data_IF_095498952592
#
_entry.id   IF_095498952592
#
_cell.length_a   1.000
_cell.length_b   1.000
_cell.length_c   1.000
_cell.angle_alpha   90.00
_cell.angle_beta   90.00
_cell.angle_gamma   90.00
#
_symmetry.space_group_name_H-M   'P 1'
#
loop_
_entity.id
_entity.type
_entity.pdbx_description
1 polymer ?
#
# COMPACT_ATOMS: atom_id res chain seq x y z
N UNK A 1 -10.69 -0.73 27.29
CA UNK A 1 -9.83 0.08 25.95
C UNK A 1 -9.02 -1.18 25.28
N UNK A 2 -8.60 -1.07 24.25
CA UNK A 2 -7.54 -1.96 23.78
C UNK A 2 -6.44 -1.04 23.58
N UNK A 3 -5.23 -1.07 24.31
CA UNK A 3 -3.62 0.00 24.20
C UNK A 3 -2.88 -1.29 23.21
N UNK A 4 -2.50 -0.35 22.47
CA UNK A 4 -0.84 -0.98 21.68
C UNK A 4 0.35 -0.21 22.26
N UNK A 5 0.73 -2.09 23.00
CA UNK A 5 2.32 -1.02 23.45
C UNK A 5 3.45 -2.13 21.84
N UNK A 6 4.00 -1.05 21.82
CA UNK A 6 5.03 -1.00 20.60
C UNK A 6 6.41 -1.10 21.03
N UNK A 7 7.56 -1.92 20.78
CA UNK A 7 8.61 -2.23 21.52
C UNK A 7 9.85 -1.19 20.18
N UNK A 8 10.31 -0.57 21.05
CA UNK A 8 11.48 0.21 19.93
C UNK A 8 12.79 0.30 20.73
N UNK A 9 13.08 -0.74 21.42
CA UNK A 9 13.93 -0.95 22.49
C UNK A 9 15.36 -1.67 21.48
N UNK A 10 15.36 -2.24 20.32
CA UNK A 10 16.15 -2.54 20.22
C UNK A 10 16.58 -1.38 19.08
N UNK A 11 18.51 -1.12 19.28
CA UNK A 11 19.00 -0.48 18.16
C UNK A 11 19.67 -1.59 16.95
N UNK A 12 19.34 -0.97 15.51
CA UNK A 12 20.09 -1.48 14.33
C UNK A 12 22.00 -1.39 14.67
N UNK A 13 22.19 -2.47 14.81
CA UNK A 13 23.60 -2.50 14.65
C UNK A 13 24.42 -1.61 13.84
N UNK A 14 24.11 -1.17 12.82
CA UNK A 14 24.91 -0.22 11.85
C UNK A 14 24.16 1.50 12.35
N UNK A 15 23.62 1.56 13.79
CA UNK A 15 23.72 2.99 14.13
C UNK A 15 22.63 3.38 13.36
N UNK A 16 21.45 2.92 12.68
CA UNK A 16 20.23 3.62 11.82
C UNK A 16 19.61 4.62 12.80
N UNK A 17 19.66 3.79 14.12
CA UNK A 17 18.51 4.06 15.14
C UNK A 17 17.85 2.91 15.71
N UNK A 18 16.47 3.05 15.91
CA UNK A 18 15.60 2.00 16.69
C UNK A 18 15.44 1.08 15.85
N UNK A 19 15.34 -0.69 15.63
CA UNK A 19 15.13 -1.22 14.96
C UNK A 19 13.16 -0.50 13.95
N UNK A 20 12.44 -0.59 14.92
CA UNK A 20 11.53 -0.39 14.15
C UNK A 20 11.22 1.26 13.27
N UNK A 21 12.11 1.80 13.67
CA UNK A 21 12.60 3.22 12.60
C UNK A 21 13.30 2.72 10.97
N UNK A 22 13.83 1.40 11.02
CA UNK A 22 14.02 1.39 9.88
C UNK A 22 13.31 1.04 8.74
N UNK A 23 13.49 1.68 7.48
CA UNK A 23 12.77 2.50 6.46
C UNK A 23 11.97 0.68 5.89
N UNK A 24 10.78 0.96 5.61
CA UNK A 24 10.11 -0.16 4.51
C UNK A 24 9.90 0.54 2.97
N UNK A 25 8.77 0.32 2.34
CA UNK A 25 8.27 0.55 1.53
C UNK A 25 7.95 1.65 1.00
N UNK A 26 6.49 2.12 2.43
CA UNK A 26 6.04 3.04 2.67
C UNK A 26 5.71 3.62 4.09
N UNK A 27 6.97 4.02 4.40
CA UNK A 27 7.25 4.31 5.37
C UNK A 27 8.50 3.76 6.05
N UNK A 28 8.17 3.20 7.52
CA UNK A 28 8.95 2.28 8.59
C UNK A 28 8.47 1.15 8.99
N UNK A 29 9.40 0.24 9.71
CA UNK A 29 8.24 -1.02 10.20
C UNK A 29 7.73 -0.77 11.28
N UNK A 30 7.83 0.94 12.07
CA UNK A 30 6.69 1.19 13.93
C UNK A 30 5.52 1.57 12.37
N UNK A 31 5.68 2.20 11.49
CA UNK A 31 3.78 2.31 10.47
C UNK A 31 2.94 1.24 10.36
N UNK A 32 4.33 0.17 9.84
CA UNK A 32 3.08 -1.37 9.97
C UNK A 32 2.99 -1.61 11.38
N UNK A 33 3.27 -1.66 12.67
CA UNK A 33 3.45 -1.96 13.70
C UNK A 33 1.91 -1.31 14.26
N UNK A 34 1.91 0.35 13.71
CA UNK A 34 1.07 1.23 14.19
C UNK A 34 -0.44 0.51 13.30
N UNK A 35 -0.28 0.83 12.13
CA UNK A 35 -1.45 0.16 11.03
C UNK A 35 -1.85 -1.41 11.51
N UNK A 36 -1.14 -1.90 12.01
CA UNK A 36 -1.30 -3.28 12.33
C UNK A 36 -2.60 -3.33 13.98
N UNK A 37 -2.12 -2.35 14.80
CA UNK A 37 -2.43 -2.12 16.24
C UNK A 37 -3.88 -1.34 15.67
N UNK A 38 -3.48 -0.41 15.06
CA UNK A 38 -5.57 -0.08 14.65
C UNK A 38 -6.50 -1.07 14.03
N UNK A 39 -5.81 -2.08 12.94
CA UNK A 39 -6.94 -2.97 12.59
C UNK A 39 -7.19 -3.70 13.85
N UNK A 40 -6.36 -3.86 14.36
CA UNK A 40 -6.84 -5.27 15.90
C UNK A 40 -7.49 -4.72 16.94
N UNK A 41 -7.92 -3.42 16.54
CA UNK A 41 -9.13 -2.24 17.64
C UNK A 41 -8.35 -1.31 18.22
N UNK A 42 -7.05 -1.32 18.57
CA UNK A 42 -5.94 -0.60 19.72
C UNK A 42 -6.50 1.00 19.09
N UNK A 43 -6.98 1.72 20.40
CA UNK A 43 -7.44 2.79 20.30
C UNK A 43 -6.04 4.03 20.73
N UNK A 44 -5.70 3.85 21.78
CA UNK A 44 -3.99 3.94 21.91
C UNK A 44 -2.94 3.41 21.66
N UNK A 45 -1.62 4.08 21.49
CA UNK A 45 -0.88 3.95 20.84
C UNK A 45 0.34 3.61 21.92
N UNK A 46 1.01 2.80 22.03
CA UNK A 46 2.64 3.21 23.28
C UNK A 46 3.80 2.82 22.74
N UNK A 47 4.36 3.80 22.18
CA UNK A 47 6.20 3.52 21.79
C UNK A 47 6.70 3.84 23.13
N UNK A 48 7.02 1.81 22.66
CA UNK A 48 8.29 1.72 24.29
C UNK A 48 9.85 2.12 23.73
N UNK A 49 10.32 3.23 24.10
CA UNK A 49 11.53 3.82 23.56
C UNK A 49 12.55 3.84 24.83
N UNK A 50 13.45 3.41 25.39
CA UNK A 50 14.25 3.55 26.33
C UNK A 50 15.31 4.68 25.65
N UNK A 51 15.80 4.80 24.62
CA UNK A 51 16.38 5.96 24.17
C UNK A 51 15.54 6.92 23.21
N UNK A 52 15.72 8.38 23.49
CA UNK A 52 15.27 9.06 22.90
C UNK A 52 15.72 9.80 21.71
N UNK A 53 15.10 9.37 20.44
CA UNK A 53 15.49 9.81 19.60
C UNK A 53 14.84 10.80 18.84
N UNK A 54 15.41 12.06 18.25
CA UNK A 54 15.13 12.82 17.47
C UNK A 54 13.71 12.69 16.30
N UNK A 55 13.97 11.27 15.90
CA UNK A 55 13.23 10.72 14.65
C UNK A 55 11.56 10.50 14.97
N UNK A 56 11.98 10.09 16.36
CA UNK A 56 10.75 9.02 17.32
C UNK A 56 9.76 10.02 17.48
N UNK A 57 10.55 11.39 17.79
CA UNK A 57 9.04 12.43 18.52
C UNK A 57 8.65 13.10 17.20
N UNK A 58 9.34 13.15 16.13
CA UNK A 58 8.97 13.79 14.93
C UNK A 58 7.98 13.20 14.57
N UNK A 59 7.75 11.90 14.52
CA UNK A 59 7.24 10.68 14.17
C UNK A 59 6.61 10.46 14.93
N UNK A 60 6.08 10.42 16.26
CA UNK A 60 4.82 10.98 16.86
C UNK A 60 4.19 11.88 17.17
N UNK A 61 4.39 13.06 16.56
CA UNK A 61 3.93 14.43 16.39
C UNK A 61 3.03 14.28 15.09
N UNK A 62 3.90 13.80 14.16
CA UNK A 62 3.31 13.66 12.88
C UNK A 62 1.90 12.63 13.07
N UNK A 63 1.90 11.18 13.53
CA UNK A 63 0.66 11.06 13.88
C UNK A 63 -0.23 11.52 14.77
N UNK A 64 -0.04 12.30 15.72
CA UNK A 64 -0.70 13.63 16.65
C UNK A 64 -1.43 14.01 15.85
N UNK A 65 -0.99 14.80 14.79
CA UNK A 65 -1.53 15.70 13.64
C UNK A 65 -2.65 15.35 12.83
N UNK A 66 -2.44 14.15 12.64
CA UNK A 66 -3.65 12.50 11.76
C UNK A 66 -4.15 12.39 12.89
N UNK A 67 -4.95 12.40 14.04
CA UNK A 67 -5.48 12.40 15.31
C UNK A 67 -5.68 11.03 15.41
N UNK A 68 -4.43 10.56 15.58
CA UNK A 68 -3.99 9.11 16.28
C UNK A 68 -3.24 9.36 17.80
N UNK A 69 -4.03 8.93 18.72
CA UNK A 69 -3.64 8.59 20.18
C UNK A 69 -2.62 8.30 20.33
N UNK A 70 -1.21 8.98 20.56
CA UNK A 70 -0.32 7.86 20.10
C UNK A 70 0.65 9.11 21.80
N UNK A 71 1.44 8.08 22.49
CA UNK A 71 2.38 8.53 23.43
C UNK A 71 4.00 8.05 23.29
N UNK A 72 4.65 8.08 23.27
CA UNK A 72 6.13 7.42 23.97
C UNK A 72 6.66 7.24 25.52
N UNK A 73 7.15 6.31 25.99
CA UNK A 73 7.67 5.86 27.19
C UNK A 73 8.33 5.54 26.80
N UNK A 74 9.41 5.09 28.41
CA UNK A 74 10.77 4.54 28.22
C UNK A 74 10.44 3.60 29.22
N UNK A 75 9.56 3.72 30.47
CA UNK A 75 9.44 2.67 31.42
C UNK A 75 8.58 1.83 31.42
N UNK A 76 8.16 0.83 32.35
CA UNK A 76 6.66 0.35 32.84
C UNK A 76 6.11 1.47 33.81
N UNK A 77 6.87 2.23 34.36
CA UNK A 77 5.90 3.50 35.29
C UNK A 77 5.52 4.49 35.05
N UNK A 78 5.81 4.63 33.61
CA UNK A 78 5.64 5.82 32.54
C UNK A 78 4.09 5.11 31.96
N UNK A 79 4.11 3.38 31.55
CA UNK A 79 2.93 2.84 30.92
C UNK A 79 1.52 2.73 31.64
N UNK A 80 1.92 2.85 32.83
CA UNK A 80 0.83 2.75 33.64
C UNK A 80 -0.23 3.79 33.81
N UNK A 81 0.56 4.88 33.69
CA UNK A 81 -0.44 6.17 33.76
C UNK A 81 -1.17 6.48 32.83
N UNK A 82 -1.37 5.10 31.48
CA UNK A 82 -2.08 5.56 30.50
C UNK A 82 -2.94 4.22 30.02
N UNK A 83 -2.64 3.59 31.41
CA UNK A 83 -3.43 2.12 30.87
C UNK A 83 -4.38 1.71 32.60
N UNK A 84 -5.78 1.75 32.39
CA UNK A 84 -6.26 1.13 33.60
C UNK A 84 -6.23 -0.64 33.43
N UNK A 85 -6.44 -1.03 34.72
CA UNK A 85 -6.23 -2.86 34.89
C UNK A 85 -6.88 -3.40 34.38
N UNK A 86 -8.48 -3.06 33.77
CA UNK A 86 -9.43 -3.41 33.22
C UNK A 86 -9.10 -3.85 31.17
N UNK A 87 -8.20 -2.95 31.30
CA UNK A 87 -7.94 -2.72 29.56
C UNK A 87 -7.20 -4.08 28.80
N UNK A 88 -6.61 -4.40 27.68
CA UNK A 88 -6.16 -5.17 27.15
C UNK A 88 -5.10 -4.80 26.04
N UNK A 89 -3.92 -4.95 26.82
CA UNK A 89 -2.76 -4.56 26.04
C UNK A 89 -2.23 -5.37 24.92
N UNK A 90 -1.99 -5.15 23.59
CA UNK A 90 -1.62 -5.79 22.67
C UNK A 90 -0.18 -5.32 22.17
N UNK A 91 0.73 -6.37 22.49
CA UNK A 91 1.92 -6.08 22.35
C UNK A 91 2.49 -6.38 21.19
N UNK A 92 3.58 -5.97 20.35
CA UNK A 92 4.42 -6.24 19.58
C UNK A 92 6.00 -5.98 19.90
N UNK A 93 6.82 -7.00 19.81
CA UNK A 93 7.88 -6.85 19.59
C UNK A 93 8.78 -5.70 18.83
N UNK A 94 10.02 -5.41 19.03
CA UNK A 94 10.69 -4.73 17.75
C UNK A 94 10.97 -5.87 16.30
N UNK A 95 10.47 -4.45 15.46
CA UNK A 95 10.91 -5.42 14.24
C UNK A 95 10.06 -6.36 13.61
N UNK A 96 8.80 -6.34 14.87
CA UNK A 96 7.75 -8.03 14.35
C UNK A 96 6.22 -6.95 14.24
N UNK A 97 5.65 -7.42 13.21
CA UNK A 97 4.18 -7.15 12.66
C UNK A 97 3.37 -8.31 12.57
N UNK A 98 2.51 -8.21 13.17
CA UNK A 98 1.27 -9.71 11.91
C UNK A 98 0.79 -9.36 10.58
N UNK A 99 0.12 -10.74 9.92
CA UNK A 99 -0.01 -10.70 8.78
C UNK A 99 -1.49 -10.43 8.92
N UNK A 100 -2.13 -10.64 8.12
CA UNK A 100 -3.74 -10.04 7.83
C UNK A 100 -4.49 -11.04 9.10
N UNK A 101 -4.43 -12.65 8.71
CA UNK A 101 -4.82 -13.40 9.71
C UNK A 101 -4.67 -13.47 11.08
N UNK A 102 -3.34 -13.03 11.49
CA UNK A 102 -3.72 -12.89 12.87
C UNK A 102 -3.88 -11.40 13.56
N UNK A 103 -4.04 -10.75 12.47
CA UNK A 103 -4.65 -9.09 12.82
C UNK A 103 -6.03 -9.20 13.11
N UNK A 104 -6.83 -10.22 12.36
CA UNK A 104 -8.48 -10.74 12.24
C UNK A 104 -8.65 -11.71 13.32
N UNK A 105 -7.77 -12.26 13.87
CA UNK A 105 -8.34 -13.08 14.85
C UNK A 105 -8.18 -12.23 16.20
N UNK A 106 -7.38 -11.69 16.11
CA UNK A 106 -6.66 -10.51 17.54
C UNK A 106 -7.67 -9.59 17.62
N UNK A 107 -8.34 -9.07 16.90
CA UNK A 107 -9.53 -8.04 16.59
C UNK A 107 -10.92 -8.31 17.51
N UNK A 108 -11.02 -9.99 17.42
CA UNK A 108 -11.90 -10.60 18.25
C UNK A 108 -12.06 -11.11 19.62
N UNK A 109 -10.50 -11.27 19.40
CA UNK A 109 -9.71 -11.67 20.92
C UNK A 109 -10.21 -11.10 21.79
N UNK A 110 -10.40 -11.64 23.16
CA UNK A 110 -10.51 -10.90 24.61
C UNK A 110 -9.84 -11.46 25.75
N UNK A 111 -9.71 -12.65 25.46
CA UNK A 111 -8.53 -13.08 26.71
C UNK A 111 -6.83 -13.48 26.27
N UNK A 112 -6.62 -12.94 27.04
CA UNK A 112 -4.92 -13.53 27.42
C UNK A 112 -4.43 -14.31 26.16
N UNK A 113 -3.45 -14.20 25.23
CA UNK A 113 -2.90 -15.13 24.54
C UNK A 113 -1.34 -15.22 23.85
N UNK A 114 -0.64 -15.57 23.99
CA UNK A 114 0.62 -15.26 22.98
C UNK A 114 0.64 -16.28 21.79
N UNK A 115 1.25 -15.76 20.67
CA UNK A 115 1.77 -16.18 19.51
C UNK A 115 2.91 -17.18 19.69
N UNK A 116 2.72 -18.44 19.29
CA UNK A 116 4.10 -19.11 19.14
C UNK A 116 4.62 -20.27 17.82
N UNK A 117 5.42 -20.43 17.45
CA UNK A 117 5.82 -21.15 16.51
C UNK A 117 6.79 -22.72 16.99
N UNK A 118 6.95 -23.47 16.61
CA UNK A 118 7.46 -24.90 16.79
C UNK A 118 9.15 -24.21 17.37
N UNK A 119 9.87 -24.99 18.20
CA UNK A 119 11.18 -24.26 18.01
C UNK A 119 12.11 -25.15 17.65
N UNK A 120 12.40 -24.34 15.96
CA UNK A 120 13.05 -24.60 15.08
C UNK A 120 13.70 -23.99 15.05
N UNK A 121 14.97 -24.13 14.18
CA UNK A 121 16.24 -23.27 13.76
C UNK A 121 16.25 -22.07 12.98
N UNK A 122 14.76 -22.47 11.82
CA UNK A 122 14.30 -21.55 10.99
C UNK A 122 13.79 -20.63 11.50
N UNK A 123 13.50 -20.57 12.72
CA UNK A 123 13.04 -19.38 13.50
C UNK A 123 13.55 -19.16 14.87
N UNK A 124 15.10 -19.06 14.31
CA UNK A 124 16.33 -18.66 15.43
C UNK A 124 16.05 -17.29 16.21
N UNK A 125 15.37 -16.28 15.40
CA UNK A 125 15.89 -15.19 15.10
C UNK A 125 14.26 -14.94 16.56
N UNK A 126 13.17 -15.47 17.07
CA UNK A 126 12.29 -15.53 17.61
C UNK A 126 13.34 -15.82 19.32
N UNK A 127 12.42 -15.50 19.88
CA UNK A 127 12.41 -15.99 21.50
C UNK A 127 12.42 -16.55 22.06
N UNK A 128 12.97 -17.65 22.48
CA UNK A 128 13.15 -18.77 22.88
C UNK A 128 12.08 -19.26 24.41
N UNK A 129 11.21 -19.34 24.43
CA UNK A 129 10.13 -19.77 25.53
C UNK A 129 9.98 -20.79 26.49
N UNK A 130 10.32 -21.97 25.60
CA UNK A 130 10.32 -23.31 26.30
C UNK A 130 11.16 -24.20 25.56
N UNK A 131 10.95 -25.60 25.76
CA UNK A 131 11.83 -26.84 25.00
C UNK A 131 11.10 -26.86 23.47
N UNK A 132 9.86 -26.17 22.99
CA UNK A 132 9.27 -26.82 22.25
C UNK A 132 8.83 -25.44 21.32
N UNK A 133 8.54 -24.31 21.91
CA UNK A 133 8.61 -23.37 21.40
C UNK A 133 9.08 -21.57 21.24
N UNK A 134 9.18 -21.28 19.92
CA UNK A 134 9.34 -19.34 20.18
C UNK A 134 8.37 -18.74 20.43
N UNK A 135 8.66 -17.80 20.95
CA UNK A 135 7.55 -16.89 20.85
C UNK A 135 7.73 -15.92 19.65
N UNK A 136 6.72 -15.48 19.09
CA UNK A 136 6.50 -14.56 17.56
C UNK A 136 6.60 -13.24 18.01
N UNK A 137 6.76 -12.48 19.07
CA UNK A 137 6.75 -11.33 19.63
C UNK A 137 5.35 -10.35 19.40
N UNK A 138 4.36 -11.42 19.33
CA UNK A 138 2.85 -10.87 19.49
C UNK A 138 2.07 -11.80 20.36
N UNK A 139 1.79 -10.47 21.42
CA UNK A 139 0.42 -10.72 22.67
C UNK A 139 -0.62 -10.03 22.50
N UNK A 140 -1.40 -10.63 23.49
CA UNK A 140 -3.10 -9.60 23.73
C UNK A 140 -2.28 -9.96 25.58
N UNK A 141 -2.10 -9.11 25.95
CA UNK A 141 -1.96 -9.33 27.33
C UNK A 141 -3.15 -8.46 28.54
N UNK A 142 -3.64 -8.48 29.37
CA UNK A 142 -4.35 -7.40 30.45
C UNK A 142 -3.52 -6.60 30.90
N UNK A 143 -3.96 -5.45 30.89
CA UNK A 143 -3.16 -4.43 31.23
C UNK A 143 -2.60 -4.40 32.96
N UNK A 144 -3.53 -4.67 34.03
CA UNK A 144 -3.28 -5.17 34.91
C UNK A 144 -2.01 -5.96 35.50
N UNK A 145 -1.15 -6.59 34.35
CA UNK A 145 0.13 -7.27 34.64
C UNK A 145 1.06 -6.06 34.62
N UNK A 146 1.06 -5.31 34.07
CA UNK A 146 1.97 -3.72 34.41
C UNK A 146 2.35 -3.73 36.13
N UNK A 147 1.07 -3.89 36.68
CA UNK A 147 1.46 -3.68 37.80
C UNK A 147 2.72 -4.96 38.47
N UNK A 148 2.58 -6.20 38.26
CA UNK A 148 3.34 -7.10 38.47
C UNK A 148 4.82 -6.52 37.59
N UNK A 149 4.46 -6.11 37.02
CA UNK A 149 6.03 -5.91 36.41
C UNK A 149 6.81 -4.49 36.81
N UNK A 150 5.76 -3.26 37.66
CA UNK A 150 6.32 -1.87 38.17
C UNK A 150 7.48 -2.38 38.87
N UNK A 151 7.72 -3.58 39.70
CA UNK A 151 8.59 -3.64 40.19
C UNK A 151 10.10 -4.66 40.02
N UNK A 152 10.04 -4.73 38.45
CA UNK A 152 11.10 -5.15 37.54
C UNK A 152 12.80 -3.63 37.77
N UNK A 153 14.11 -4.43 37.77
CA UNK A 153 14.94 -3.35 37.62
C UNK A 153 14.40 -2.43 35.97
N UNK A 154 14.82 -1.40 36.24
CA UNK A 154 14.82 -0.30 35.25
C UNK A 154 15.68 -1.16 33.29
N UNK A 155 17.20 -1.88 33.97
CA UNK A 155 17.32 -2.46 32.95
C UNK A 155 17.33 -3.58 32.12
N UNK A 156 15.56 -3.74 32.32
CA UNK A 156 14.99 -5.58 32.56
C UNK A 156 14.19 -4.94 30.57
N UNK A 157 13.71 -6.10 30.05
CA UNK A 157 13.57 -5.49 28.78
C UNK A 157 11.70 -6.03 29.37
N UNK A 158 10.55 -4.87 29.39
CA UNK A 158 9.99 -5.04 29.51
C UNK A 158 8.23 -6.37 29.02
N UNK A 159 8.97 -5.73 27.37
CA UNK A 159 8.22 -7.33 26.77
C UNK A 159 8.70 -8.76 27.13
N UNK A 160 10.11 -8.60 27.28
CA UNK A 160 10.08 -9.92 28.21
C UNK A 160 9.73 -10.54 29.83
N UNK A 161 9.84 -9.27 30.43
CA UNK A 161 9.09 -9.67 31.43
C UNK A 161 7.57 -9.64 31.42
N UNK A 162 6.59 -9.49 30.94
CA UNK A 162 5.45 -9.06 30.36
C UNK A 162 5.18 -10.74 29.80
N UNK A 163 6.24 -11.00 28.71
CA UNK A 163 6.06 -12.64 28.22
C UNK A 163 6.70 -13.55 29.71
N UNK A 164 7.02 -13.17 30.52
CA UNK A 164 7.60 -13.97 31.45
C UNK A 164 6.39 -14.40 32.51
N UNK A 165 5.75 -13.27 32.97
CA UNK A 165 4.31 -13.14 33.70
C UNK A 165 3.34 -14.20 33.38
N UNK A 166 3.29 -13.56 32.13
CA UNK A 166 2.22 -14.83 31.73
C UNK A 166 2.24 -15.91 30.86
N UNK A 167 3.45 -16.50 30.71
CA UNK A 167 3.85 -17.75 31.03
C UNK A 167 4.16 -18.60 32.17
N UNK A 168 4.05 -17.78 33.12
CA UNK A 168 4.35 -18.87 34.49
C UNK A 168 2.94 -18.57 34.68
N UNK A 169 2.10 -17.45 34.14
CA UNK A 169 0.23 -17.80 34.97
C UNK A 169 -0.53 -18.69 34.29
N UNK A 170 0.15 -19.60 33.01
CA UNK A 170 -0.72 -20.68 31.91
C UNK A 170 -1.01 -19.45 30.80
N UNK A 171 -1.03 -18.37 30.73
CA UNK A 171 -1.40 -17.83 29.88
C UNK A 171 -1.33 -18.80 28.20
N UNK A 172 -2.95 -18.29 27.73
CA UNK A 172 -3.18 -19.50 26.26
C UNK A 172 -2.02 -19.18 25.42
N UNK A 173 -2.06 -20.00 24.94
CA UNK A 173 -0.97 -20.19 23.33
C UNK A 173 -1.65 -20.42 21.96
N UNK A 174 -1.31 -19.98 21.18
CA UNK A 174 -1.51 -19.93 19.54
C UNK A 174 -0.39 -20.59 18.93
N UNK A 175 -0.62 -21.96 18.42
CA UNK A 175 0.44 -22.31 17.47
C UNK A 175 0.36 -22.06 16.60
N UNK A 176 1.52 -21.49 15.89
CA UNK A 176 1.36 -20.72 13.99
C UNK A 176 2.15 -21.71 12.98
N UNK A 177 1.38 -22.37 12.38
CA UNK A 177 1.68 -23.11 11.35
C UNK A 177 3.22 -23.13 10.44
N UNK A 178 3.87 -23.72 10.13
CA UNK A 178 4.98 -23.41 8.94
C UNK A 178 4.11 -23.06 7.54
N UNK A 179 3.16 -23.41 7.63
CA UNK A 179 2.35 -23.37 6.36
C UNK A 179 2.04 -21.50 6.43
N UNK A 180 1.53 -21.22 7.53
CA UNK A 180 0.99 -20.04 7.87
C UNK A 180 2.15 -18.89 7.79
N UNK A 181 3.33 -19.28 8.30
CA UNK A 181 4.39 -18.18 8.55
C UNK A 181 4.90 -18.51 7.12
N UNK A 182 5.03 -19.23 6.04
CA UNK A 182 5.41 -18.88 4.89
C UNK A 182 4.63 -18.09 3.84
N UNK A 183 3.49 -17.86 4.67
CA UNK A 183 2.22 -16.74 4.08
C UNK A 183 2.41 -15.41 4.83
N UNK A 184 3.36 -15.34 5.65
CA UNK A 184 3.78 -14.15 6.42
C UNK A 184 2.25 -13.91 7.30
N UNK A 185 2.25 -15.25 7.99
CA UNK A 185 1.17 -14.81 9.63
C UNK A 185 2.20 -13.55 10.69
N UNK A 186 3.30 -13.93 10.35
CA UNK A 186 4.20 -13.03 11.35
C UNK A 186 5.67 -12.35 10.77
N UNK A 187 5.77 -11.07 10.71
CA UNK A 187 6.78 -10.75 9.79
C UNK A 187 8.13 -10.61 10.93
N UNK A 188 9.02 -10.68 10.92
CA UNK A 188 10.27 -10.36 11.80
C UNK A 188 11.47 -9.88 11.03
N UNK A 189 11.59 -8.50 11.44
CA UNK A 189 12.49 -7.57 10.45
C UNK A 189 13.95 -7.16 11.59
N UNK A 190 14.98 -7.91 12.47
CA UNK A 190 15.85 -7.55 12.96
C UNK A 190 16.52 -6.30 12.57
N UNK A 191 17.14 -6.07 11.23
CA UNK A 191 18.06 -5.40 10.81
C UNK A 191 17.83 -4.99 9.22
N UNK A 192 18.71 -3.69 8.65
CA UNK A 192 18.49 -3.07 7.59
C UNK A 192 18.66 -3.98 6.34
N UNK A 193 18.94 -5.30 6.59
CA UNK A 193 19.20 -5.98 5.03
C UNK A 193 17.90 -6.72 5.60
N UNK A 194 17.64 -7.39 6.28
CA UNK A 194 15.77 -8.02 6.31
C UNK A 194 15.42 -7.33 6.07
N UNK A 195 15.10 -5.88 6.14
CA UNK A 195 13.84 -4.83 6.01
C UNK A 195 13.69 -4.72 4.57
N UNK A 196 15.19 -4.83 4.03
CA UNK A 196 15.71 -4.09 2.13
C UNK A 196 15.19 -5.73 1.50
N UNK A 197 15.67 -6.76 2.03
CA UNK A 197 14.64 -7.66 1.56
C UNK A 197 13.72 -7.41 1.66
N UNK A 198 13.15 -7.66 2.61
CA UNK A 198 11.65 -7.91 2.61
C UNK A 198 10.63 -6.88 1.92
N UNK A 199 11.44 -5.28 1.52
CA UNK A 199 10.84 -4.69 0.89
C UNK A 199 10.66 -5.00 -0.53
N UNK A 200 11.91 -5.51 -1.31
CA UNK A 200 12.27 -6.27 -2.76
C UNK A 200 10.84 -7.34 -2.92
N UNK A 201 11.12 -8.51 -1.68
CA UNK A 201 10.42 -9.35 -1.84
C UNK A 201 8.46 -9.14 -1.91
N UNK A 202 8.18 -7.94 -1.11
CA UNK A 202 7.15 -7.42 -1.19
C UNK A 202 6.74 -6.93 -3.16
N UNK A 203 7.57 -6.23 -3.37
CA UNK A 203 7.31 -6.07 -4.80
C UNK A 203 7.61 -6.93 -6.13
N UNK A 204 8.09 -8.01 -5.72
CA UNK A 204 7.91 -9.17 -6.49
C UNK A 204 6.97 -10.10 -6.60
N UNK A 205 6.19 -9.94 -5.42
CA UNK A 205 5.12 -11.13 -5.43
C UNK A 205 3.44 -10.10 -5.33
N UNK A 206 4.21 -8.48 -5.64
CA UNK A 206 2.29 -7.95 -6.12
C UNK A 206 1.70 -8.70 -7.01
N UNK A 207 0.50 -9.40 -6.97
CA UNK A 207 0.02 -9.73 -8.25
C UNK A 207 -0.93 -8.81 -8.18
N UNK A 208 -0.69 -7.85 -9.50
CA UNK A 208 -0.78 -6.91 -10.04
C UNK A 208 -2.72 -7.67 -10.79
N UNK A 209 -3.84 -6.76 -10.03
CA UNK A 209 -4.68 -7.46 -10.91
C UNK A 209 -5.16 -6.79 -12.03
N UNK A 210 -5.54 -7.16 -13.04
CA UNK A 210 -6.15 -6.96 -14.33
C UNK A 210 -4.98 -6.21 -14.85
N UNK A 211 -3.82 -7.11 -15.47
CA UNK A 211 -2.84 -6.26 -16.11
C UNK A 211 -3.33 -7.10 -18.34
N UNK A 212 -3.38 -5.49 -18.69
CA UNK A 212 -3.55 -5.64 -20.21
C UNK A 212 -2.17 -6.24 -21.06
N UNK A 213 -1.62 -6.43 -21.91
CA UNK A 213 -0.25 -7.12 -22.29
C UNK A 213 0.70 -5.60 -22.88
N UNK A 214 0.12 -4.63 -22.67
CA UNK A 214 0.64 -3.27 -22.41
C UNK A 214 0.66 -2.98 -20.91
N UNK A 215 0.38 -2.95 -19.93
CA UNK A 215 0.61 -3.08 -18.57
C UNK A 215 1.93 -4.35 -18.20
N UNK A 216 1.64 -5.99 -18.54
CA UNK A 216 2.22 -6.53 -18.27
C UNK A 216 4.10 -6.39 -19.11
N UNK A 217 4.01 -5.92 -20.29
CA UNK A 217 4.90 -5.85 -21.59
C UNK A 217 5.65 -4.41 -21.02
N UNK A 218 5.42 -3.45 -20.93
CA UNK A 218 5.83 -1.89 -21.13
C UNK A 218 5.69 -1.22 -19.79
N UNK A 219 4.52 -1.34 -18.91
CA UNK A 219 4.16 -0.06 -17.76
C UNK A 219 5.19 -1.10 -16.54
N UNK A 220 4.78 -2.34 -16.50
CA UNK A 220 5.19 -3.08 -15.41
C UNK A 220 6.70 -2.98 -15.52
N UNK A 221 7.57 -3.63 -16.39
CA UNK A 221 8.74 -3.30 -15.78
C UNK A 221 9.46 -1.97 -16.33
N UNK A 222 8.68 -0.95 -16.73
CA UNK A 222 8.83 0.25 -16.47
C UNK A 222 9.09 0.67 -15.04
N UNK A 223 7.97 0.71 -14.74
CA UNK A 223 7.59 0.85 -12.73
C UNK A 223 8.62 0.17 -12.60
N UNK A 224 8.83 -1.38 -12.26
CA UNK A 224 9.58 -1.95 -11.31
C UNK A 224 11.29 -1.24 -11.64
N UNK A 225 11.38 -0.49 -12.84
CA UNK A 225 12.81 0.14 -12.44
C UNK A 225 12.46 1.74 -11.74
N UNK A 226 11.54 1.95 -11.94
CA UNK A 226 11.52 3.66 -11.16
C UNK A 226 10.79 3.42 -9.80
N UNK A 227 10.49 2.58 -9.73
CA UNK A 227 10.08 2.25 -8.24
C UNK A 227 10.92 2.06 -7.18
N UNK A 228 12.04 1.51 -7.15
CA UNK A 228 13.74 1.58 -6.53
C UNK A 228 14.23 3.03 -6.28
N UNK A 229 14.25 4.04 -7.31
CA UNK A 229 14.42 5.68 -7.40
C UNK A 229 13.64 5.98 -6.68
N UNK A 230 12.18 5.62 -6.79
CA UNK A 230 11.06 6.51 -5.98
C UNK A 230 10.79 6.40 -4.19
N UNK A 231 11.50 5.24 -4.22
CA UNK A 231 12.23 4.34 -2.83
C UNK A 231 12.68 5.40 -2.11
N UNK A 232 14.09 6.05 -2.53
CA UNK A 232 14.79 7.00 -1.80
C UNK A 232 13.96 8.28 -1.66
N UNK A 233 13.22 8.89 -2.41
CA UNK A 233 12.47 9.85 -1.85
C UNK A 233 11.53 10.54 -1.61
N UNK A 234 11.61 10.98 -0.61
CA UNK A 234 10.53 11.49 0.59
C UNK A 234 9.30 12.34 0.20
N UNK A 235 8.25 11.67 0.23
CA UNK A 235 7.00 12.52 -0.38
C UNK A 235 6.73 11.87 -2.08
N UNK A 236 7.33 11.01 -2.39
CA UNK A 236 6.94 10.82 -3.72
C UNK A 236 6.34 10.60 -4.25
N UNK A 237 4.90 9.96 -3.18
CA UNK A 237 3.48 10.06 -3.93
C UNK A 237 3.37 11.23 -4.36
N UNK A 238 3.38 12.54 -3.60
CA UNK A 238 3.05 14.20 -3.68
C UNK A 238 2.97 14.59 -5.18
N UNK A 239 5.17 13.95 -5.29
CA UNK A 239 5.41 14.53 -6.44
C UNK A 239 4.85 13.83 -7.61
N UNK A 240 4.49 12.42 -8.10
CA UNK A 240 4.30 11.56 -8.92
C UNK A 240 2.81 12.10 -9.04
N UNK A 241 2.00 12.56 -8.03
CA UNK A 241 0.77 12.96 -8.29
C UNK A 241 0.63 14.42 -8.88
N UNK A 242 1.42 15.23 -8.11
CA UNK A 242 1.89 16.51 -9.00
C UNK A 242 2.25 16.00 -10.45
N UNK A 243 3.39 15.34 -10.58
CA UNK A 243 3.80 15.50 -11.92
C UNK A 243 2.80 14.85 -12.73
N UNK A 244 1.92 13.71 -12.46
CA UNK A 244 0.33 13.40 -13.40
C UNK A 244 -0.26 14.71 -13.84
N UNK A 245 -0.52 15.60 -13.13
CA UNK A 245 -1.74 16.79 -13.35
C UNK A 245 -0.39 17.79 -13.85
N UNK A 246 0.62 17.87 -13.80
CA UNK A 246 1.46 19.05 -14.44
C UNK A 246 1.85 19.14 -15.90
N UNK A 247 1.74 17.17 -16.17
CA UNK A 247 2.21 16.77 -17.51
C UNK A 247 0.84 16.86 -18.50
N UNK A 248 -0.84 17.01 -17.73
CA UNK A 248 -2.21 17.17 -18.28
C UNK A 248 -2.23 18.51 -18.49
N UNK A 249 -1.60 19.39 -17.68
CA UNK A 249 -1.70 20.82 -18.33
C UNK A 249 -0.67 21.31 -19.43
N UNK A 250 0.27 20.84 -19.14
CA UNK A 250 1.28 20.99 -20.67
C UNK A 250 1.04 20.24 -21.98
N UNK A 251 0.00 19.40 -21.81
CA UNK A 251 -0.31 18.72 -22.44
C UNK A 251 -1.59 19.72 -23.10
N UNK A 252 -2.34 20.22 -22.39
CA UNK A 252 -3.28 20.99 -23.26
C UNK A 252 -2.45 22.19 -23.62
N UNK A 253 -1.39 22.67 -22.99
CA UNK A 253 -0.81 23.53 -23.54
C UNK A 253 -0.30 23.66 -24.92
N UNK A 254 0.22 22.49 -25.22
CA UNK A 254 0.84 21.88 -26.39
C UNK A 254 -0.40 21.34 -27.43
N UNK A 255 -1.85 21.23 -27.11
CA UNK A 255 -2.76 21.01 -27.52
C UNK A 255 -3.18 22.56 -28.35
N UNK A 256 -2.74 23.41 -27.62
CA UNK A 256 -3.40 24.78 -28.28
C UNK A 256 -2.39 25.29 -29.31
N UNK A 257 -0.94 24.77 -29.32
CA UNK A 257 -0.28 25.76 -30.48
C UNK A 257 0.00 24.50 -31.56
N UNK A 258 -1.25 23.62 -31.51
CA UNK A 258 -1.37 22.82 -32.42
C UNK A 258 -0.46 21.79 -32.59
N UNK A 259 0.64 21.10 -31.37
CA UNK A 259 1.77 20.32 -31.46
C UNK A 259 1.28 18.68 -30.81
N UNK A 260 0.00 18.17 -31.66
CA UNK A 260 -0.72 17.20 -31.39
C UNK A 260 0.21 15.39 -30.80
N UNK A 261 1.17 15.52 -31.32
CA UNK A 261 2.56 14.99 -30.78
C UNK A 261 3.02 15.18 -29.92
N UNK A 262 3.21 16.06 -29.22
CA UNK A 262 4.01 16.67 -28.15
C UNK A 262 3.21 16.50 -27.06
N UNK A 263 1.60 16.89 -27.28
CA UNK A 263 0.12 17.21 -26.30
C UNK A 263 0.36 15.20 -25.98
N UNK A 264 -0.18 14.98 -26.78
CA UNK A 264 -0.24 13.13 -26.65
C UNK A 264 0.51 12.46 -25.65
N UNK A 265 2.10 12.92 -26.36
CA UNK A 265 2.96 12.48 -25.34
C UNK A 265 3.26 13.32 -23.59
N UNK A 266 2.68 14.01 -23.77
CA UNK A 266 2.63 14.28 -22.16
C UNK A 266 1.36 13.82 -21.44
N UNK A 267 0.43 13.37 -21.92
CA UNK A 267 -0.80 13.00 -21.64
C UNK A 267 -0.51 11.27 -21.58
N UNK A 268 0.04 10.78 -22.12
CA UNK A 268 0.84 9.59 -22.27
C UNK A 268 1.85 9.22 -21.03
N UNK A 269 3.01 10.11 -20.91
CA UNK A 269 3.47 10.59 -19.70
C UNK A 269 2.44 10.30 -17.92
N UNK A 270 2.08 11.53 -18.20
CA UNK A 270 0.89 11.68 -17.29
C UNK A 270 0.13 10.52 -16.52
N UNK A 271 -0.66 9.67 -17.82
CA UNK A 271 -1.03 8.59 -17.53
C UNK A 271 -0.48 7.34 -16.75
N UNK A 272 1.06 7.02 -16.94
CA UNK A 272 1.87 6.50 -16.51
C UNK A 272 2.58 7.03 -15.05
N UNK A 273 2.52 8.41 -14.88
CA UNK A 273 2.62 8.63 -13.59
C UNK A 273 1.26 8.52 -12.97
N UNK A 274 -0.01 8.39 -13.29
CA UNK A 274 -1.54 8.15 -12.37
C UNK A 274 -1.19 6.87 -12.26
N UNK A 275 -1.25 5.75 -13.13
CA UNK A 275 -0.67 4.66 -12.87
C UNK A 275 0.00 4.30 -11.45
N UNK A 276 1.36 4.57 -11.97
CA UNK A 276 2.30 4.43 -10.70
C UNK A 276 1.76 5.03 -9.66
N UNK A 277 1.00 6.23 -9.34
CA UNK A 277 0.43 6.77 -8.54
C UNK A 277 -0.69 5.47 -7.53
N UNK A 278 -1.50 5.33 -8.35
CA UNK A 278 -2.57 4.41 -8.34
C UNK A 278 -1.84 2.60 -7.87
N UNK A 279 -0.76 2.35 -7.86
CA UNK A 279 0.04 1.43 -7.81
C UNK A 279 0.67 1.33 -6.39
N UNK A 280 1.53 2.51 -6.18
CA UNK A 280 2.07 2.61 -5.06
C UNK A 280 1.32 3.17 -3.85
N UNK A 281 -0.25 3.55 -4.10
CA UNK A 281 -1.28 3.59 -3.12
C UNK A 281 -1.22 2.21 -2.93
N UNK A 282 -1.13 0.97 -3.70
CA UNK A 282 -1.63 -0.59 -2.73
C UNK A 282 -0.71 -0.54 -1.78
N UNK A 283 0.87 0.01 -2.48
CA UNK A 283 1.49 -0.49 -0.83
C UNK A 283 1.97 0.69 0.21
N UNK A 284 0.69 1.61 -0.06
CA UNK A 284 1.09 2.84 1.10
C UNK A 284 0.27 3.09 1.96
N UNK A 285 0.42 2.58 3.53
CA UNK A 285 0.05 2.63 4.60
C UNK A 285 -0.07 3.72 5.37
N UNK A 286 -1.26 4.38 4.30
CA UNK A 286 -1.75 5.35 5.04
C UNK A 286 -3.53 6.20 3.99
N UNK A 287 -4.73 6.30 4.59
CA UNK A 287 -5.79 6.86 4.19
C UNK A 287 -5.24 7.85 3.31
N UNK A 288 -3.87 8.01 2.19
CA UNK A 288 -4.05 9.32 1.76
C UNK A 288 -4.93 9.53 0.00
N UNK A 289 -6.12 8.63 0.05
CA UNK A 289 -6.27 8.46 -1.35
C UNK A 289 -6.34 9.98 -1.90
N UNK A 290 -6.08 10.77 -2.21
CA UNK A 290 -6.32 11.79 -3.19
C UNK A 290 -7.23 11.50 -4.45
N UNK A 291 -8.71 11.59 -3.38
CA UNK A 291 -9.45 11.02 -4.49
C UNK A 291 -10.19 11.64 -5.82
N UNK A 292 -9.24 13.12 -5.77
CA UNK A 292 -9.23 13.80 -7.15
C UNK A 292 -8.48 13.91 -7.81
N UNK A 293 -6.87 13.35 -7.83
CA UNK A 293 -5.81 13.53 -8.39
C UNK A 293 -6.61 12.92 -10.05
N UNK A 294 -7.20 11.54 -9.91
CA UNK A 294 -7.57 10.92 -10.94
C UNK A 294 -8.85 11.72 -11.98
N UNK A 295 -9.45 11.55 -11.57
CA UNK A 295 -10.87 12.58 -11.75
C UNK A 295 -10.27 14.30 -12.50
N UNK A 296 -9.55 14.81 -11.96
CA UNK A 296 -8.87 16.20 -12.79
C UNK A 296 -7.95 15.53 -13.62
N UNK A 297 -7.21 14.84 -13.40
CA UNK A 297 -6.50 13.72 -14.99
C UNK A 297 -7.05 13.87 -15.87
N UNK A 298 -8.26 12.87 -16.00
CA UNK A 298 -9.19 12.47 -16.55
C UNK A 298 -9.96 14.10 -17.44
N UNK A 299 -10.27 14.81 -16.67
CA UNK A 299 -11.05 16.00 -17.17
C UNK A 299 -10.03 17.04 -18.23
N UNK A 300 -8.05 17.24 -17.53
CA UNK A 300 -7.28 17.71 -18.76
C UNK A 300 -7.31 17.40 -19.57
N UNK A 301 -6.81 15.60 -19.53
CA UNK A 301 -6.75 15.13 -20.76
C UNK A 301 -8.06 15.03 -21.87
N UNK A 302 -9.23 14.98 -21.19
CA UNK A 302 -10.26 15.01 -22.53
C UNK A 302 -10.32 16.73 -22.95
N UNK A 303 -9.86 17.50 -22.03
CA UNK A 303 -9.74 19.15 -22.68
C UNK A 303 -8.91 18.85 -23.83
N UNK A 304 -7.62 18.54 -23.64
CA UNK A 304 -6.55 18.52 -24.68
C UNK A 304 -7.04 17.47 -25.64
N UNK A 305 -7.63 16.03 -25.52
CA UNK A 305 -8.18 15.68 -26.51
C UNK A 305 -8.96 16.39 -27.48
N UNK A 306 -9.81 17.03 -27.11
CA UNK A 306 -10.57 18.00 -27.47
C UNK A 306 -10.36 18.72 -28.27
N UNK A 307 -9.92 19.61 -27.43
CA UNK A 307 -8.70 20.96 -28.79
C UNK A 307 -7.86 20.49 -29.90
N UNK A 308 -7.11 19.77 -29.56
CA UNK A 308 -6.32 18.26 -30.45
C UNK A 308 -7.63 18.02 -31.69
N UNK A 309 -8.65 17.33 -31.24
CA UNK A 309 -9.83 17.49 -32.95
C UNK A 309 -10.18 18.59 -33.15
N UNK A 310 -10.42 19.34 -32.48
CA UNK A 310 -10.25 21.34 -32.93
C UNK A 310 -10.20 21.74 -33.69
N UNK A 311 -8.34 21.79 -33.75
CA UNK A 311 -7.51 22.11 -34.37
C UNK A 311 -6.83 21.29 -35.24
N UNK A 312 -6.99 20.24 -35.61
CA UNK A 312 -7.02 19.36 -36.74
C UNK A 312 -7.63 19.00 -37.67
N UNK A 313 -8.96 19.26 -37.13
CA UNK A 313 -10.37 18.38 -38.26
C UNK A 313 -10.69 19.52 -39.16
N UNK A 314 -10.92 19.07 -40.59
CA UNK A 314 -11.31 19.58 -41.37
C UNK A 314 -12.81 19.94 -40.87
N UNK A 315 -13.52 21.63 -41.52
CA UNK A 315 -14.79 22.24 -41.06
C UNK A 315 -15.82 21.00 -41.66
N UNK A 316 -15.69 20.51 -42.47
CA UNK A 316 -16.72 19.82 -43.00
C UNK A 316 -16.90 18.23 -41.62
N UNK A 317 -15.75 17.77 -41.36
CA UNK A 317 -16.10 16.62 -40.56
C UNK A 317 -16.02 16.98 -39.24
N UNK A 318 -15.48 18.12 -38.35
CA UNK A 318 -15.94 18.47 -37.44
C UNK A 318 -16.69 18.04 -36.14
N UNK A 319 -17.64 18.29 -36.52
CA UNK A 319 -18.77 17.31 -35.59
C UNK A 319 -18.94 15.86 -35.67
N UNK A 320 -18.70 15.41 -37.05
CA UNK A 320 -18.41 14.11 -36.83
C UNK A 320 -17.20 13.27 -35.91
N UNK A 321 -16.25 14.11 -35.83
CA UNK A 321 -14.95 13.57 -35.16
C UNK A 321 -15.43 13.58 -33.95
N UNK A 322 -15.78 15.19 -33.07
CA UNK A 322 -16.37 15.39 -31.91
C UNK A 322 -16.80 14.48 -31.38
N UNK A 323 -18.12 13.87 -31.98
CA UNK A 323 -18.89 12.62 -32.07
C UNK A 323 -18.04 11.64 -32.00
N UNK A 324 -17.37 11.58 -32.45
CA UNK A 324 -16.08 9.85 -32.58
C UNK A 324 -15.71 9.82 -30.89
N UNK A 325 -15.38 11.39 -30.60
CA UNK A 325 -14.24 11.62 -29.59
C UNK A 325 -15.43 11.58 -28.12
N UNK A 326 -16.39 11.63 -28.33
CA UNK A 326 -17.47 11.43 -26.92
C UNK A 326 -17.91 10.09 -27.04
N UNK A 327 -18.25 9.28 -28.01
CA UNK A 327 -18.70 7.80 -28.05
C UNK A 327 -17.03 7.10 -27.53
N UNK A 328 -15.75 7.29 -27.89
CA UNK A 328 -14.90 7.29 -27.26
C UNK A 328 -14.65 7.17 -25.44
N UNK A 329 -15.08 8.15 -25.43
CA UNK A 329 -15.34 8.64 -23.51
C UNK A 329 -16.22 8.20 -23.39
N UNK A 330 -18.11 7.71 -23.30
CA UNK A 330 -18.87 6.47 -23.29
C UNK A 330 -18.05 5.65 -23.02
N UNK A 331 -17.47 5.01 -24.19
CA UNK A 331 -17.10 3.74 -24.25
C UNK A 331 -15.80 3.06 -23.08
N UNK A 332 -15.10 4.16 -23.23
CA UNK A 332 -13.82 3.87 -22.09
C UNK A 332 -14.58 4.07 -20.44
N UNK A 333 -15.33 4.59 -20.59
CA UNK A 333 -16.74 4.92 -19.22
C UNK A 333 -17.27 3.34 -18.91
N UNK A 334 -17.84 2.89 -20.22
CA UNK A 334 -18.53 1.60 -20.22
C UNK A 334 -17.46 0.32 -19.64
N UNK A 335 -16.08 0.39 -20.27
CA UNK A 335 -15.22 -0.93 -20.19
C UNK A 335 -14.92 -0.67 -18.65
N UNK A 336 -14.98 0.07 -18.01
CA UNK A 336 -15.38 0.45 -16.49
C UNK A 336 -16.52 -0.40 -16.24
N UNK A 337 -17.23 -0.06 -16.35
CA UNK A 337 -18.30 -0.82 -15.13
C UNK A 337 -18.56 -2.68 -15.83
N UNK A 338 -18.12 -2.82 -16.72
CA UNK A 338 -18.01 -4.38 -16.98
C UNK A 338 -17.22 -5.33 -16.24
N UNK A 339 -17.92 -6.16 -15.86
CA UNK A 339 -16.90 -7.11 -15.36
C UNK A 339 -15.69 -7.23 -15.60
N UNK A 340 -14.73 -8.38 -14.96
CA UNK A 340 -13.75 -8.84 -15.51
C UNK A 340 -13.58 -10.29 -15.82
N UNK A 341 -13.38 -10.13 -17.52
CA UNK A 341 -13.35 -11.46 -17.94
C UNK A 341 -11.79 -12.02 -17.76
N UNK A 342 -11.44 -13.01 -17.48
CA UNK A 342 -10.15 -13.31 -17.58
C UNK A 342 -9.60 -14.09 -19.15
N UNK A 343 -10.14 -14.29 -19.78
CA UNK A 343 -9.70 -14.46 -21.20
C UNK A 343 -9.53 -13.35 -22.05
N UNK A 344 -10.32 -12.17 -21.51
CA UNK A 344 -10.30 -10.60 -22.36
C UNK A 344 -9.37 -9.85 -21.60
N UNK A 345 -8.97 -10.34 -20.16
CA UNK A 345 -8.00 -9.45 -19.47
C UNK A 345 -6.98 -8.70 -20.06
N UNK A 346 -6.32 -9.34 -21.28
CA UNK A 346 -5.26 -9.19 -21.39
C UNK A 346 -5.21 -8.19 -22.88
N UNK A 347 -6.56 -7.95 -23.61
CA UNK A 347 -6.51 -7.01 -24.22
C UNK A 347 -7.52 -5.82 -23.51
N UNK A 348 -7.98 -5.73 -22.33
CA UNK A 348 -8.61 -4.58 -21.66
C UNK A 348 -7.92 -3.06 -22.42
N UNK A 349 -9.16 -2.44 -23.08
CA UNK A 349 -8.82 -1.35 -23.13
C UNK A 349 -8.43 -0.09 -21.71
N UNK A 350 -7.56 0.32 -22.01
CA UNK A 350 -7.40 1.23 -20.48
C UNK A 350 -6.71 2.28 -21.23
N UNK A 351 -6.37 3.42 -20.64
CA UNK A 351 -6.21 4.91 -20.59
C UNK A 351 -4.54 4.86 -21.24
N UNK A 352 -3.86 3.86 -20.88
CA UNK A 352 -2.60 3.78 -21.55
C UNK A 352 -2.37 3.72 -22.88
N UNK A 353 -3.24 2.09 -22.59
CA UNK A 353 -3.25 1.76 -24.23
C UNK A 353 -3.63 2.84 -25.73
N UNK A 354 -4.88 2.90 -24.88
CA UNK A 354 -5.13 4.27 -25.58
C UNK A 354 -4.71 5.61 -25.88
N UNK A 355 -4.14 6.02 -25.41
CA UNK A 355 -3.07 7.62 -25.21
C UNK A 355 -1.67 6.75 -26.18
N UNK A 356 -1.61 5.48 -26.26
CA UNK A 356 -0.37 4.90 -26.76
C UNK A 356 -0.99 4.78 -28.34
N UNK A 357 -1.85 3.95 -28.53
CA UNK A 357 -2.56 3.87 -29.74
C UNK A 357 -2.38 5.20 -30.35
N UNK A 358 -3.10 6.29 -29.68
CA UNK A 358 -3.68 7.77 -30.42
C UNK A 358 -1.88 8.49 -30.53
N UNK A 359 -0.91 8.20 -29.94
CA UNK A 359 0.44 9.00 -30.05
C UNK A 359 1.28 8.30 -31.23
N UNK A 360 1.10 6.80 -31.15
CA UNK A 360 1.48 5.80 -32.59
C UNK A 360 0.75 6.96 -33.85
N UNK A 361 -0.77 6.66 -33.58
CA UNK A 361 -1.66 7.44 -34.90
C UNK A 361 -0.72 8.88 -35.02
N UNK A 362 -0.56 9.60 -34.60
CA UNK A 362 -0.36 10.94 -34.42
C UNK A 362 1.19 10.84 -34.83
N UNK A 363 2.29 10.15 -34.58
CA UNK A 363 3.71 10.25 -35.23
C UNK A 363 3.87 9.75 -36.04
N UNK A 364 2.75 9.57 -36.78
CA UNK A 364 2.34 9.47 -38.94
C UNK A 364 0.93 10.33 -38.94
N UNK A 365 0.80 10.98 -38.45
CA UNK A 365 0.26 11.82 -39.13
C UNK A 365 -1.71 11.15 -39.42
N UNK A 366 -2.01 10.58 -38.47
CA UNK A 366 -3.14 9.71 -39.12
C UNK A 366 -4.18 10.00 -37.68
N UNK A 367 -3.88 10.84 -37.17
CA UNK A 367 -4.86 10.90 -35.48
C UNK A 367 -6.42 10.70 -35.65
N UNK A 368 -6.92 11.14 -36.80
CA UNK A 368 -8.31 11.04 -37.02
C UNK A 368 -8.57 9.74 -37.01
N UNK A 369 -7.74 9.01 -37.72
CA UNK A 369 -7.86 7.39 -37.59
C UNK A 369 -7.62 6.87 -36.61
N UNK A 370 -6.76 7.20 -35.67
CA UNK A 370 -6.16 6.50 -34.48
C UNK A 370 -7.05 6.77 -33.43
N UNK A 371 -8.67 7.72 -33.34
CA UNK A 371 -9.48 8.38 -33.06
C UNK A 371 -10.94 6.61 -33.12
N UNK A 372 -11.22 6.82 -34.49
CA UNK A 372 -11.65 5.68 -34.92
C UNK A 372 -11.15 4.08 -34.79
N UNK A 373 -9.95 3.53 -35.10
CA UNK A 373 -9.49 2.74 -34.26
C UNK A 373 -9.85 2.32 -33.01
N UNK A 374 -9.82 3.47 -32.18
CA UNK A 374 -9.57 3.14 -30.70
C UNK A 374 -11.41 3.34 -30.11
N UNK A 375 -11.92 3.88 -31.07
CA UNK A 375 -13.42 3.89 -30.99
C UNK A 375 -14.06 2.43 -31.22
N UNK A 376 -13.40 1.93 -32.15
CA UNK A 376 -13.82 0.62 -32.32
C UNK A 376 -13.62 -0.33 -31.64
N UNK A 377 -12.28 -0.57 -31.35
CA UNK A 377 -11.68 -1.29 -30.43
C UNK A 377 -12.57 -1.20 -28.77
N UNK A 378 -12.46 0.13 -28.47
CA UNK A 378 -13.63 -0.07 -27.36
C UNK A 378 -15.04 -0.90 -27.55
N UNK A 379 -15.58 -0.45 -28.47
CA UNK A 379 -16.69 -1.25 -29.11
C UNK A 379 -16.42 -2.22 -29.35
N UNK A 380 -15.85 -2.86 -30.00
CA UNK A 380 -15.81 -4.87 -29.60
C UNK A 380 -15.37 -5.59 -28.74
N UNK A 381 -14.35 -4.83 -27.64
CA UNK A 381 -14.31 -5.25 -26.60
C UNK A 381 -15.58 -5.29 -25.13
N UNK A 382 -16.44 -3.65 -25.76
CA UNK A 382 -17.68 -3.93 -24.51
C UNK A 382 -18.61 -4.93 -25.67
N UNK A 383 -18.76 -5.13 -26.41
CA UNK A 383 -19.87 -5.89 -27.04
C UNK A 383 -19.49 -7.78 -26.70
N UNK A 384 -18.39 -7.82 -27.01
CA UNK A 384 -17.87 -9.45 -26.66
C UNK A 384 -18.02 -9.42 -25.21
N UNK A 385 -17.78 -8.56 -24.31
CA UNK A 385 -17.32 -8.30 -22.82
C UNK A 385 -19.10 -8.72 -22.41
N UNK A 386 -20.17 -8.32 -22.70
CA UNK A 386 -21.29 -8.07 -22.61
C UNK A 386 -22.20 -9.75 -23.60
N UNK A 387 -21.84 -10.02 -24.88
CA UNK A 387 -22.49 -11.36 -25.20
C UNK A 387 -22.02 -12.61 -24.02
N UNK A 388 -20.69 -12.45 -23.78
CA UNK A 388 -19.95 -13.88 -22.31
C UNK A 388 -20.71 -13.50 -21.50
N UNK A 389 -21.54 -12.43 -20.68
CA UNK A 389 -22.21 -12.34 -19.89
C UNK A 389 -23.55 -13.10 -20.10
N UNK A 390 -24.56 -12.68 -20.98
CA UNK A 390 -25.45 -13.63 -21.24
C UNK A 390 -25.56 -14.87 -21.47
N UNK A 391 -24.18 -15.56 -21.95
CA UNK A 391 -23.78 -16.83 -22.32
C UNK A 391 -23.61 -17.51 -20.80
N UNK A 392 -23.36 -16.74 -19.83
CA UNK A 392 -23.17 -17.71 -18.34
C UNK A 392 -24.05 -17.71 -17.58
N UNK A 393 -25.56 -16.36 -17.84
CA UNK A 393 -26.19 -16.42 -17.17
C UNK A 393 -27.40 -17.57 -17.34
N UNK A 394 -27.43 -18.01 -19.03
CA UNK A 394 -28.03 -19.44 -19.25
C UNK A 394 -27.44 -20.91 -18.73
N UNK A 395 -26.01 -21.09 -18.56
CA UNK A 395 -25.80 -22.15 -18.08
C UNK A 395 -25.90 -22.54 -16.49
N UNK A 396 -26.24 -21.34 -15.17
CA UNK A 396 -26.30 -21.38 -14.24
C UNK A 396 -27.89 -21.23 -13.84
#
# INVERSE_FOLDING_TARGET
MRLALISLSIEDEAGHGPVGMLPLFDGNIVDKQVESAQNMGAKKIILLSPIMHAGLWRYADGLKVRNIDIEIVRDAGDLIQYASPQDDLLFMSDGVFPGESIEQALRKQRDELIYVVANDEIYSGFERIDLSHRWLGIALFKASRLEEISQIPEDWDIGSALLRTAVQSGCDRTLVSDADMQKYATVLLPDAQTSAEYAKGQVDNVHIPRQNFFDRYISWPLMRRAIPLLWEAPDAKKYISAASLACAAIAVGFSIIVWPVASLAFLFLGALSLLLHSRISIFSFGNGKSRLTGPIFYLLGAAALTVNVVQNAHPEVLAAELTILVILFCLLWAVRTVPDIAALNWIKPDSVLILGILLVASLFGYLAIGFYVCALFCAVYVAIAHSRRFTADSQG
#
